data_IF_469947760982
#
_entry.id   IF_469947760982
#
_cell.length_a   1.000
_cell.length_b   1.000
_cell.length_c   1.000
_cell.angle_alpha   90.00
_cell.angle_beta   90.00
_cell.angle_gamma   90.00
#
_symmetry.space_group_name_H-M   'P 1'
#
loop_
_entity.id
_entity.type
_entity.pdbx_description
1 polymer ?
#
# COMPACT_ATOMS: atom_id res chain seq x y z
N UNK A 1 -31.46 10.43 -6.64
CA UNK A 1 -30.04 10.45 -6.26
C UNK A 1 -29.45 11.08 -7.43
N UNK A 2 -28.10 12.13 -7.37
CA UNK A 2 -27.71 12.11 -7.99
C UNK A 2 -26.79 11.38 -8.88
N UNK A 3 -27.12 11.21 -10.51
CA UNK A 3 -26.44 9.83 -11.16
C UNK A 3 -24.61 10.18 -11.21
N UNK A 4 -24.21 11.86 -10.98
CA UNK A 4 -22.78 11.91 -10.96
C UNK A 4 -22.39 10.94 -9.36
N UNK A 5 -22.95 11.18 -8.23
CA UNK A 5 -22.55 10.42 -7.20
C UNK A 5 -22.50 8.84 -7.23
N UNK A 6 -23.16 8.30 -7.90
CA UNK A 6 -23.72 7.04 -8.40
C UNK A 6 -22.31 6.29 -8.68
N UNK A 7 -22.05 7.19 -10.07
CA UNK A 7 -21.04 7.04 -10.86
C UNK A 7 -19.32 7.11 -9.93
N UNK A 8 -19.40 7.93 -9.13
CA UNK A 8 -18.06 8.25 -8.59
C UNK A 8 -18.26 6.87 -7.67
N UNK A 9 -19.08 6.34 -6.81
CA UNK A 9 -19.40 5.51 -5.98
C UNK A 9 -19.18 4.06 -6.92
N UNK A 10 -19.37 4.18 -7.79
CA UNK A 10 -19.24 2.68 -8.52
C UNK A 10 -17.80 2.64 -9.15
N UNK A 11 -16.77 3.95 -9.13
CA UNK A 11 -15.49 3.64 -9.77
C UNK A 11 -14.92 3.76 -8.38
N UNK A 12 -15.17 4.22 -7.17
CA UNK A 12 -14.10 4.12 -5.87
C UNK A 12 -14.77 2.31 -5.12
N UNK A 13 -15.81 1.97 -5.66
CA UNK A 13 -15.99 -0.06 -5.23
C UNK A 13 -14.95 -0.25 -6.04
N UNK A 14 -15.06 -0.38 -7.12
CA UNK A 14 -13.77 -0.56 -8.31
C UNK A 14 -12.48 -1.21 -7.86
N UNK A 15 -12.26 0.46 -7.44
CA UNK A 15 -10.88 0.40 -6.75
C UNK A 15 -10.46 -0.24 -5.74
N UNK A 16 -11.20 0.05 -5.00
CA UNK A 16 -11.12 -0.79 -3.48
C UNK A 16 -11.31 -2.63 -3.50
N UNK A 17 -12.27 -2.86 -4.37
CA UNK A 17 -12.30 -4.50 -4.85
C UNK A 17 -11.27 -4.71 -5.81
N UNK A 18 -10.54 -3.88 -6.42
CA UNK A 18 -9.44 -4.45 -6.84
C UNK A 18 -8.30 -4.40 -6.42
N UNK A 19 -8.12 -3.71 -5.78
CA UNK A 19 -7.08 -3.25 -4.72
C UNK A 19 -7.12 -4.69 -3.03
N UNK A 20 -8.04 -4.88 -3.03
CA UNK A 20 -8.34 -6.16 -2.48
C UNK A 20 -7.72 -7.29 -3.00
N UNK A 21 -8.16 -8.00 -3.98
CA UNK A 21 -8.42 -9.00 -5.01
C UNK A 21 -6.21 -8.97 -5.22
N UNK A 22 -6.11 -7.78 -6.00
CA UNK A 22 -3.98 -7.85 -5.82
C UNK A 22 -3.59 -8.24 -4.72
N UNK A 23 -4.13 -8.09 -3.24
CA UNK A 23 -3.83 -8.41 -2.23
C UNK A 23 -3.85 -9.81 -1.57
N UNK A 24 -5.40 -10.46 -2.18
CA UNK A 24 -5.55 -11.61 -2.02
C UNK A 24 -4.12 -12.44 -2.77
N UNK A 25 -4.22 -11.95 -4.05
CA UNK A 25 -3.11 -12.68 -5.15
C UNK A 25 -2.04 -12.96 -4.29
N UNK A 26 -0.83 -11.46 -4.02
CA UNK A 26 0.16 -11.69 -3.16
C UNK A 26 0.09 -12.46 -1.98
N UNK A 27 -1.19 -13.18 -1.78
CA UNK A 27 -0.83 -13.67 -0.48
C UNK A 27 -1.29 -13.24 0.63
N UNK A 28 -1.65 -11.70 0.93
CA UNK A 28 -1.84 -10.74 2.23
C UNK A 28 -2.99 -10.33 2.09
N UNK A 29 -4.01 -11.49 1.70
CA UNK A 29 -5.99 -11.14 1.95
C UNK A 29 -6.06 -11.39 3.13
N UNK A 30 -6.60 -10.69 3.68
CA UNK A 30 -7.39 -10.66 5.48
C UNK A 30 -6.55 -10.11 6.18
N UNK A 31 -5.24 -9.99 6.01
CA UNK A 31 -4.48 -9.17 6.90
C UNK A 31 -5.35 -7.80 7.60
N UNK A 32 -4.31 -6.64 8.07
CA UNK A 32 -4.85 -5.43 8.24
C UNK A 32 -4.85 -4.14 7.25
N UNK A 33 -3.86 -4.34 6.47
CA UNK A 33 -4.11 -3.69 5.45
C UNK A 33 -5.20 -4.13 4.22
N UNK A 34 -5.91 -5.33 3.89
CA UNK A 34 -6.60 -5.53 3.51
C UNK A 34 -7.92 -5.11 4.19
N UNK A 35 -7.82 -5.18 4.99
CA UNK A 35 -9.40 -4.67 6.04
C UNK A 35 -9.54 -3.16 6.36
N UNK A 36 -8.49 -2.30 6.38
CA UNK A 36 -8.26 -0.99 6.26
C UNK A 36 -8.87 -0.53 5.11
N UNK A 37 -8.56 -0.81 3.79
CA UNK A 37 -8.78 -0.10 2.44
C UNK A 37 -10.42 0.44 2.88
N UNK A 38 -10.57 1.13 2.24
CA UNK A 38 -12.01 2.17 2.32
C UNK A 38 -12.01 2.80 1.55
N UNK A 39 -13.06 3.40 1.61
CA UNK A 39 -13.39 5.00 0.76
C UNK A 39 -14.57 6.06 1.39
N UNK A 40 -14.47 7.09 1.49
CA UNK A 40 -15.49 8.20 1.77
C UNK A 40 -15.83 8.90 0.31
N UNK A 41 -16.81 9.14 -0.01
CA UNK A 41 -17.55 10.13 -0.93
C UNK A 41 -17.73 11.56 -0.04
N UNK A 42 -17.62 12.56 0.03
CA UNK A 42 -17.99 13.80 0.36
C UNK A 42 -17.97 14.58 -0.62
N UNK A 43 -19.90 15.60 -0.57
CA UNK A 43 -19.94 16.50 -1.65
C UNK A 43 -19.08 17.84 -0.88
N UNK A 44 -19.12 18.36 -2.43
CA UNK A 44 -18.04 19.76 -1.78
C UNK A 44 -19.76 20.38 -1.92
N UNK A 45 -19.32 21.58 -1.02
CA UNK A 45 -20.03 22.73 -0.75
C UNK A 45 -20.21 23.93 -1.10
N UNK A 46 -20.04 24.57 -1.89
CA UNK A 46 -19.16 26.11 -2.32
C UNK A 46 -20.14 27.06 -1.33
N UNK A 47 -18.52 27.99 -1.08
CA UNK A 47 -18.92 28.69 0.20
C UNK A 47 -19.98 30.36 -0.32
N UNK A 48 -20.72 30.01 -1.49
CA UNK A 48 -21.26 30.81 -1.85
C UNK A 48 -22.55 30.98 -2.13
N UNK A 49 -23.00 29.33 -2.35
CA UNK A 49 -24.71 29.24 -2.34
C UNK A 49 -24.79 29.55 -3.49
N UNK A 50 -23.92 29.17 -4.59
CA UNK A 50 -24.34 29.02 -5.97
C UNK A 50 -23.73 27.79 -5.98
N UNK A 51 -23.81 26.51 -7.12
CA UNK A 51 -23.94 25.46 -7.23
C UNK A 51 -22.27 24.84 -7.61
N UNK A 52 -21.82 24.62 -6.75
CA UNK A 52 -20.67 23.62 -6.66
C UNK A 52 -21.06 21.86 -6.72
N UNK A 53 -21.86 21.76 -7.42
CA UNK A 53 -21.83 20.06 -7.54
C UNK A 53 -20.60 19.17 -8.22
N UNK A 54 -19.77 19.39 -6.89
CA UNK A 54 -18.30 18.26 -6.75
C UNK A 54 -18.36 17.69 -6.02
N UNK A 55 -18.09 15.92 -6.28
CA UNK A 55 -17.51 15.00 -5.00
C UNK A 55 -16.39 15.19 -4.94
N UNK A 56 -15.62 14.76 -3.41
CA UNK A 56 -14.29 14.29 -3.48
C UNK A 56 -14.44 12.82 -3.08
N UNK A 57 -13.59 11.77 -3.58
CA UNK A 57 -13.18 10.70 -3.09
C UNK A 57 -12.01 10.32 -2.09
N UNK A 58 -12.15 10.29 -1.31
CA UNK A 58 -10.99 9.83 -0.07
C UNK A 58 -10.95 8.31 0.23
N UNK A 59 -9.82 7.70 -0.67
CA UNK A 59 -9.51 6.43 0.06
C UNK A 59 -8.83 6.34 1.12
N UNK A 60 -8.60 5.18 2.18
CA UNK A 60 -8.08 5.15 3.24
C UNK A 60 -7.48 3.89 3.24
N UNK A 61 -6.57 3.61 3.78
CA UNK A 61 -5.45 2.34 4.33
C UNK A 61 -4.66 2.50 5.38
N UNK A 62 -3.86 1.41 5.85
CA UNK A 62 -2.88 1.55 6.72
C UNK A 62 -1.73 2.00 6.20
N UNK A 63 -1.23 3.14 6.69
CA UNK A 63 0.22 4.23 6.61
C UNK A 63 1.05 3.25 5.91
N UNK A 64 1.67 2.26 6.28
CA UNK A 64 2.13 1.29 5.62
C UNK A 64 2.05 0.52 4.57
N UNK A 65 0.40 1.15 4.17
CA UNK A 65 0.35 0.40 2.49
C UNK A 65 1.07 1.63 1.37
N UNK A 66 1.00 2.14 2.00
CA UNK A 66 1.87 3.34 0.62
C UNK A 66 3.50 2.99 0.56
N UNK A 67 4.03 2.53 1.49
CA UNK A 67 5.32 1.74 1.22
C UNK A 67 5.04 0.87 0.89
N UNK A 68 4.20 -0.15 0.28
CA UNK A 68 3.91 -1.71 0.24
C UNK A 68 3.45 -1.16 -1.61
N UNK A 69 3.15 -0.26 -1.40
CA UNK A 69 2.60 -0.30 -3.27
C UNK A 69 3.76 0.92 -4.19
N UNK A 70 4.13 1.74 -3.59
CA UNK A 70 5.29 2.34 -3.87
C UNK A 70 6.52 1.87 -3.85
N UNK A 71 6.54 0.94 -2.85
CA UNK A 71 7.82 -0.16 -2.66
C UNK A 71 9.03 1.10 -2.00
N UNK A 72 9.98 0.97 -1.19
CA UNK A 72 10.80 1.25 -0.61
C UNK A 72 12.56 0.91 -1.16
N UNK A 73 13.31 1.75 -1.76
CA UNK A 73 14.71 1.68 -1.62
C UNK A 73 15.63 0.80 -0.82
N UNK A 74 16.40 -0.18 -1.41
CA UNK A 74 17.15 -0.48 -0.38
C UNK A 74 18.33 0.05 -0.28
N UNK A 75 19.37 0.45 0.55
CA UNK A 75 20.71 1.16 1.17
C UNK A 75 21.53 -0.13 -0.31
N UNK A 76 21.21 -1.19 -0.76
CA UNK A 76 22.28 -2.09 -1.23
C UNK A 76 23.12 -2.52 -0.37
N UNK A 77 24.53 -2.73 -0.97
CA UNK A 77 25.87 -3.17 0.16
C UNK A 77 26.20 -4.63 -0.42
N UNK A 78 26.90 -4.95 0.65
CA UNK A 78 27.40 -6.56 0.52
C UNK A 78 27.35 -6.66 2.02
N UNK A 79 26.89 -8.61 1.87
CA UNK A 79 26.81 -9.02 2.83
C UNK A 79 28.23 -9.49 3.65
N UNK A 80 28.08 -9.05 5.15
CA UNK A 80 29.62 -8.66 6.23
C UNK A 80 29.28 -10.14 6.45
N UNK A 81 28.53 -11.34 6.82
CA UNK A 81 28.66 -12.18 7.39
C UNK A 81 27.66 -13.12 6.94
N UNK A 82 28.12 -14.89 7.50
CA UNK A 82 26.98 -16.02 6.85
C UNK A 82 27.22 -16.65 5.49
N UNK A 83 27.30 -17.34 4.87
CA UNK A 83 27.38 -18.30 3.99
C UNK A 83 27.09 -17.20 2.53
N UNK A 84 26.36 -16.48 3.12
CA UNK A 84 27.04 -15.32 1.63
C UNK A 84 27.56 -14.18 1.91
N UNK A 85 28.80 -14.27 2.74
CA UNK A 85 29.67 -12.93 2.55
C UNK A 85 30.06 -12.76 1.43
N UNK A 86 29.90 -11.75 1.16
CA UNK A 86 31.14 -10.84 -0.11
C UNK A 86 30.02 -10.54 -0.79
N UNK A 87 29.25 -11.56 -1.10
CA UNK A 87 27.63 -11.20 -1.76
C UNK A 87 26.58 -9.64 -2.29
N UNK A 88 26.33 -9.15 -3.19
CA UNK A 88 25.66 -8.14 -3.09
C UNK A 88 24.26 -8.66 -2.50
N UNK A 89 23.93 -7.31 -1.99
CA UNK A 89 21.95 -7.73 -1.28
C UNK A 89 21.31 -7.50 -2.88
N UNK A 90 20.64 -8.21 -3.09
CA UNK A 90 18.92 -8.12 -4.02
C UNK A 90 18.60 -7.01 -3.66
N UNK A 91 18.37 -6.07 -4.75
CA UNK A 91 17.88 -4.86 -4.73
C UNK A 91 16.85 -4.68 -5.21
N UNK A 92 15.64 -5.59 -3.92
CA UNK A 92 13.92 -5.74 -4.23
C UNK A 92 12.88 -4.23 -4.67
N UNK A 93 13.72 -3.60 -4.23
CA UNK A 93 13.00 -2.00 -3.41
C UNK A 93 13.55 -1.74 -5.03
N UNK A 94 14.16 -1.90 -6.20
CA UNK A 94 14.20 -1.03 -6.92
C UNK A 94 13.46 -0.14 -8.21
N UNK A 95 13.36 0.47 -8.33
CA UNK A 95 12.00 1.47 -9.21
C UNK A 95 11.16 2.13 -7.51
N UNK A 96 11.43 1.52 -6.47
CA UNK A 96 10.57 2.56 -5.11
C UNK A 96 10.49 3.82 -4.99
N UNK A 97 9.40 4.59 -4.74
CA UNK A 97 9.44 5.88 -4.37
C UNK A 97 10.34 6.34 -2.96
N UNK A 98 9.93 5.37 -2.40
CA UNK A 98 10.37 5.75 -0.82
C UNK A 98 11.96 5.33 -0.30
N UNK A 99 12.72 6.04 0.45
CA UNK A 99 14.11 5.37 0.77
C UNK A 99 14.00 5.09 2.50
N UNK A 100 14.87 4.47 3.06
CA UNK A 100 15.10 4.58 4.29
C UNK A 100 16.19 5.65 4.59
N UNK A 101 15.53 6.61 5.24
CA UNK A 101 16.13 7.76 5.83
C UNK A 101 17.49 7.81 6.76
N UNK A 102 17.73 6.24 7.18
CA UNK A 102 18.65 6.29 8.84
C UNK A 102 19.69 4.96 8.31
N UNK A 103 20.87 5.42 8.25
CA UNK A 103 21.91 4.04 7.87
C UNK A 103 21.83 2.75 8.67
N UNK A 104 20.72 2.83 9.24
CA UNK A 104 20.34 1.75 10.25
C UNK A 104 19.04 0.89 10.18
N UNK A 105 18.51 -0.05 10.44
CA UNK A 105 17.50 -0.58 10.93
C UNK A 105 16.50 0.65 12.49
N UNK A 106 15.40 0.67 11.99
CA UNK A 106 14.91 1.73 13.01
C UNK A 106 14.24 0.43 14.18
N UNK A 107 14.26 1.01 15.58
CA UNK A 107 14.08 -0.12 16.48
C UNK A 107 12.36 -0.18 16.45
N UNK A 108 11.72 0.59 16.05
CA UNK A 108 10.19 0.37 15.89
C UNK A 108 9.89 -1.28 14.54
N UNK A 109 10.34 -0.61 13.87
CA UNK A 109 10.70 -2.11 12.73
C UNK A 109 11.45 -3.33 13.66
N UNK A 110 12.20 -3.20 14.04
CA UNK A 110 12.56 -4.44 15.20
C UNK A 110 11.55 -5.00 15.55
N UNK A 111 10.87 -3.88 16.62
CA UNK A 111 10.25 -4.39 17.95
C UNK A 111 8.34 -4.98 16.70
N UNK A 112 7.96 -4.47 15.88
CA UNK A 112 7.44 -4.61 14.84
C UNK A 112 7.48 -5.88 14.44
N UNK A 113 8.46 -6.76 13.63
CA UNK A 113 8.81 -8.07 13.27
C UNK A 113 9.07 -8.98 14.63
N UNK A 114 9.90 -8.32 15.65
CA UNK A 114 9.41 -9.65 16.64
C UNK A 114 8.18 -10.24 16.99
N UNK A 115 7.18 -8.84 17.21
CA UNK A 115 6.02 -9.51 17.28
C UNK A 115 5.15 -10.18 16.41
N UNK A 116 5.66 -9.82 15.51
CA UNK A 116 5.01 -10.87 13.98
C UNK A 116 6.03 -12.37 13.92
N UNK A 117 6.69 -12.15 14.53
CA UNK A 117 7.91 -13.58 14.39
C UNK A 117 6.97 -14.59 15.51
N UNK A 118 6.59 -13.49 16.57
CA UNK A 118 6.06 -14.73 17.57
C UNK A 118 5.01 -14.69 17.00
N UNK A 119 4.04 -13.92 16.61
CA UNK A 119 2.39 -14.30 15.86
C UNK A 119 2.36 -15.40 14.94
N UNK A 120 3.41 -15.50 14.19
CA UNK A 120 3.69 -16.66 13.26
C UNK A 120 4.50 -17.72 13.58
N UNK A 121 4.57 -17.79 14.64
CA UNK A 121 5.80 -18.95 15.52
C UNK A 121 6.20 -19.09 14.57
N UNK A 122 7.22 -18.10 13.83
CA UNK A 122 8.60 -18.38 12.80
C UNK A 122 9.80 -18.41 13.62
N UNK A 123 10.38 -19.70 13.79
CA UNK A 123 12.33 -19.96 14.21
C UNK A 123 13.03 -19.97 13.28
N UNK A 124 14.15 -19.25 13.78
CA UNK A 124 15.58 -19.19 12.85
C UNK A 124 16.67 -20.08 13.46
N UNK A 125 16.71 -20.93 12.32
CA UNK A 125 18.42 -21.41 13.21
C UNK A 125 19.42 -21.12 12.52
N UNK A 126 20.39 -20.78 13.15
CA UNK A 126 21.79 -21.09 13.08
C UNK A 126 22.77 -21.69 12.13
N UNK A 127 22.90 -21.36 11.06
CA UNK A 127 23.43 -22.58 9.60
C UNK A 127 25.01 -23.09 10.02
N UNK A 128 25.32 -22.63 10.97
CA UNK A 128 26.47 -23.00 11.34
C UNK A 128 26.62 -24.12 12.83
N UNK A 129 25.82 -24.11 13.27
CA UNK A 129 25.85 -24.99 14.57
C UNK A 129 24.11 -25.45 14.93
N UNK A 130 23.18 -25.19 13.69
CA UNK A 130 22.20 -26.06 14.04
C UNK A 130 21.25 -25.29 14.89
N UNK A 131 21.38 -24.79 15.80
CA UNK A 131 20.80 -24.27 17.33
C UNK A 131 20.01 -23.29 16.89
N UNK A 132 18.30 -22.89 17.13
CA UNK A 132 17.75 -21.86 17.23
C UNK A 132 18.55 -20.72 18.09
N UNK A 133 17.92 -19.89 16.91
CA UNK A 133 18.45 -17.97 17.34
C UNK A 133 17.33 -17.39 17.92
N UNK A 134 17.48 -16.30 19.05
CA UNK A 134 16.66 -16.02 19.80
C UNK A 134 15.86 -15.21 18.74
N UNK A 135 14.60 -14.69 19.39
CA UNK A 135 13.38 -14.08 18.23
C UNK A 135 13.72 -12.29 18.29
N UNK A 136 14.57 -12.00 18.98
CA UNK A 136 15.23 -10.84 18.52
C UNK A 136 16.17 -10.94 17.79
N UNK A 137 17.38 -11.84 17.99
CA UNK A 137 18.10 -11.94 16.76
C UNK A 137 17.53 -12.24 15.32
N UNK A 138 16.92 -13.20 15.31
CA UNK A 138 15.90 -13.24 14.17
C UNK A 138 15.40 -11.77 13.51
N UNK A 139 14.51 -11.31 14.50
CA UNK A 139 13.89 -9.58 13.71
C UNK A 139 15.25 -8.82 13.07
N UNK A 140 16.21 -8.92 14.32
CA UNK A 140 17.45 -7.87 13.50
C UNK A 140 17.84 -8.09 12.11
N UNK A 141 18.17 -9.54 12.09
CA UNK A 141 18.33 -9.92 10.72
C UNK A 141 17.71 -10.14 9.91
N UNK A 142 15.98 -10.38 9.77
CA UNK A 142 15.35 -9.53 9.03
C UNK A 142 15.11 -8.18 8.55
N UNK A 143 15.09 -7.18 9.56
CA UNK A 143 15.49 -5.79 9.39
C UNK A 143 16.50 -5.56 8.76
N UNK A 144 17.48 -5.90 8.80
CA UNK A 144 18.94 -5.91 8.20
C UNK A 144 18.51 -6.08 7.11
N UNK A 145 18.17 -6.97 6.71
CA UNK A 145 17.97 -7.59 5.17
C UNK A 145 17.08 -6.70 4.37
N UNK A 146 15.88 -6.63 5.25
CA UNK A 146 14.67 -5.52 4.54
C UNK A 146 15.26 -4.09 4.18
N UNK A 147 15.97 -3.35 4.90
CA UNK A 147 16.84 -2.39 5.20
C UNK A 147 17.65 -2.56 3.87
N UNK A 148 19.04 -3.39 3.54
CA UNK A 148 19.52 -3.93 2.63
C UNK A 148 18.95 -3.90 1.13
N UNK A 149 17.75 -4.65 1.12
CA UNK A 149 17.19 -5.35 -0.24
C UNK A 149 16.14 -4.32 -0.51
N UNK A 150 15.54 -3.25 0.47
CA UNK A 150 14.00 -2.54 -0.09
C UNK A 150 12.92 -3.67 0.31
N UNK A 151 11.80 -2.74 -0.27
CA UNK A 151 10.56 -3.80 -0.12
C UNK A 151 10.10 -3.25 -1.77
N UNK A 152 9.82 -4.14 -2.60
CA UNK A 152 9.29 -4.39 -3.93
C UNK A 152 8.13 -3.54 -4.03
N UNK A 153 7.94 -2.80 -5.04
CA UNK A 153 6.72 -2.44 -5.31
C UNK A 153 5.53 -3.28 -5.65
N UNK A 154 4.16 -3.25 -5.24
CA UNK A 154 3.00 -3.90 -5.33
C UNK A 154 2.13 -3.59 -6.16
N UNK A 155 2.02 -2.27 -6.16
CA UNK A 155 1.15 -1.49 -7.21
C UNK A 155 -0.20 -1.85 -6.59
N UNK A 156 -0.54 -2.07 -5.80
CA UNK A 156 -1.68 -2.71 -5.59
C UNK A 156 -3.28 -2.09 -5.42
N UNK A 157 -2.89 -0.21 -5.07
CA UNK A 157 -3.55 0.13 -5.01
C UNK A 157 -3.26 1.14 -6.50
N UNK A 158 -1.76 1.70 -6.59
CA UNK A 158 -2.26 2.43 -7.74
C UNK A 158 -2.55 2.17 -9.09
N UNK A 159 -2.20 0.51 -9.73
CA UNK A 159 -2.57 0.32 -10.76
C UNK A 159 -4.43 0.04 -10.65
N UNK A 160 -5.07 -0.28 -9.76
CA UNK A 160 -6.37 -0.54 -9.73
C UNK A 160 -7.07 1.06 -9.63
N UNK A 161 -6.46 2.29 -9.17
CA UNK A 161 -6.78 3.91 -9.25
C UNK A 161 -6.88 4.16 -10.82
N UNK A 162 -5.21 3.99 -11.19
CA UNK A 162 -5.66 4.30 -12.76
C UNK A 162 -6.11 3.55 -13.46
N UNK A 163 -6.58 2.32 -13.70
CA UNK A 163 -7.41 1.65 -14.40
C UNK A 163 -9.04 1.91 -13.87
N UNK A 164 -8.78 2.14 -13.14
CA UNK A 164 -11.07 2.83 -12.59
C UNK A 164 -10.86 3.91 -13.03
N UNK A 165 -9.83 4.96 -13.09
CA UNK A 165 -9.82 6.12 -13.85
C UNK A 165 -10.52 6.03 -15.43
N UNK A 166 -9.48 5.41 -15.99
CA UNK A 166 -9.46 5.21 -17.62
C UNK A 166 -11.00 4.25 -17.69
N UNK A 167 -11.24 3.79 -17.39
CA UNK A 167 -12.64 2.45 -17.27
C UNK A 167 -13.92 3.15 -16.66
N UNK A 168 -14.03 4.73 -16.00
CA UNK A 168 -15.34 4.77 -15.60
C UNK A 168 -15.17 6.82 -15.66
N UNK A 169 -14.20 6.94 -16.49
CA UNK A 169 -13.82 8.44 -17.24
C UNK A 169 -15.48 8.92 -17.79
N UNK A 170 -16.01 8.32 -18.54
CA UNK A 170 -16.76 8.62 -19.39
C UNK A 170 -18.02 8.34 -18.83
N UNK A 171 -18.20 7.36 -18.22
CA UNK A 171 -19.91 7.37 -17.35
C UNK A 171 -19.80 8.33 -16.17
N UNK A 172 -18.43 9.15 -15.60
CA UNK A 172 -18.30 9.55 -14.71
C UNK A 172 -18.57 11.45 -15.38
N UNK A 173 -17.91 11.53 -16.22
CA UNK A 173 -18.32 12.90 -17.26
C UNK A 173 -20.03 13.12 -18.01
N UNK A 174 -20.73 11.85 -18.28
CA UNK A 174 -21.68 12.15 -18.89
C UNK A 174 -22.64 11.89 -17.73
N UNK A 175 -22.69 11.76 -16.33
CA UNK A 175 -23.54 11.68 -15.38
C UNK A 175 -23.35 13.40 -14.62
N UNK A 176 -22.16 13.70 -14.32
CA UNK A 176 -21.81 15.06 -14.39
C UNK A 176 -22.41 16.01 -14.97
N UNK A 177 -22.57 15.87 -16.74
CA UNK A 177 -23.29 16.78 -17.58
C UNK A 177 -24.92 16.63 -17.20
N UNK A 178 -25.78 15.41 -16.79
CA UNK A 178 -27.01 15.04 -17.05
C UNK A 178 -27.05 15.40 -15.62
N UNK A 179 -26.53 15.65 -14.56
CA UNK A 179 -26.82 16.29 -13.13
C UNK A 179 -27.09 17.63 -13.57
N UNK A 180 -25.94 18.33 -14.37
CA UNK A 180 -26.33 19.66 -14.71
C UNK A 180 -27.55 20.16 -15.63
N UNK A 181 -27.40 19.61 -16.36
CA UNK A 181 -28.50 19.78 -17.20
C UNK A 181 -30.21 19.68 -16.48
N UNK A 182 -30.05 19.08 -15.58
CA UNK A 182 -31.45 18.61 -14.52
C UNK A 182 -31.46 20.36 -13.55
N UNK A 183 -30.40 20.15 -13.01
CA UNK A 183 -30.53 21.88 -12.22
C UNK A 183 -30.09 23.04 -13.38
N UNK A 184 -30.52 23.02 -14.45
CA UNK A 184 -30.63 24.07 -15.37
C UNK A 184 -32.16 24.30 -16.08
N UNK A 185 -32.61 22.84 -16.06
CA UNK A 185 -34.21 23.20 -16.08
C UNK A 185 -34.90 23.14 -15.34
N UNK A 186 -34.73 23.35 -14.57
CA UNK A 186 -35.75 23.21 -12.69
C UNK A 186 -36.10 25.05 -12.80
#
# INVERSE_FOLDING_TARGET
>A
MSEFKDAIIKYARYVIQQSRSNLTKAKKGGGNLYKSLDYKVKQNRGNSGRFESGYNVEFFMEDYGAYQDLGVKGIGGQRKTGANKGKAYENKGQGGQFQFRKGVPNRSMIKSLNTWIKRKGIKGRNQKTGRFITDQSLSFAIAKSVFHTGIKRSLFFSKPFEAGITKYDNDIANAYGNDIIIELTR
#
